data_IF_402117885480
#
_entry.id   IF_402117885480
#
_cell.length_a   1.000
_cell.length_b   1.000
_cell.length_c   1.000
_cell.angle_alpha   90.00
_cell.angle_beta   90.00
_cell.angle_gamma   90.00
#
_symmetry.space_group_name_H-M   'P 1'
#
loop_
_entity.id
_entity.type
_entity.pdbx_description
1 polymer ?
#
# COMPACT_ATOMS: atom_id res chain seq x y z
N UNK A 1 4.95 8.60 24.07
CA UNK A 1 4.91 9.23 21.98
C UNK A 1 6.30 8.81 21.77
N UNK A 2 6.53 7.99 21.04
CA UNK A 2 8.15 8.13 20.11
C UNK A 2 8.55 9.61 19.12
N UNK A 3 9.39 10.04 19.45
CA UNK A 3 9.86 11.55 18.46
C UNK A 3 9.88 11.13 17.26
N UNK A 4 8.92 12.20 16.25
CA UNK A 4 8.64 12.27 15.52
C UNK A 4 10.01 11.53 14.35
N UNK A 5 11.04 11.88 14.73
CA UNK A 5 12.45 11.49 14.42
C UNK A 5 12.34 9.75 13.66
N UNK A 6 12.29 9.22 15.10
CA UNK A 6 12.41 7.76 15.42
C UNK A 6 10.99 7.29 14.34
N UNK A 7 10.12 7.91 15.02
CA UNK A 7 8.51 7.54 13.54
C UNK A 7 8.97 7.50 12.27
N UNK A 8 9.30 8.77 11.93
CA UNK A 8 9.55 8.68 10.51
C UNK A 8 11.12 7.79 9.83
N UNK A 9 12.34 7.41 10.39
CA UNK A 9 13.38 6.52 10.02
C UNK A 9 12.75 5.40 10.26
N UNK A 10 11.91 5.10 11.04
CA UNK A 10 11.01 3.57 11.17
C UNK A 10 10.69 3.31 10.17
N UNK A 11 8.95 4.08 9.69
CA UNK A 11 8.53 4.12 8.69
C UNK A 11 9.81 4.25 7.32
N UNK A 12 10.92 4.69 7.06
CA UNK A 12 11.37 4.82 5.42
C UNK A 12 12.49 3.18 6.05
N UNK A 13 12.50 3.26 6.99
CA UNK A 13 12.38 1.54 7.24
C UNK A 13 12.00 0.53 6.35
N UNK A 14 10.52 0.43 7.33
CA UNK A 14 9.51 -0.73 6.54
C UNK A 14 9.18 0.16 5.88
N UNK A 15 8.85 0.70 4.78
CA UNK A 15 9.02 0.94 3.35
C UNK A 15 8.93 0.78 2.68
N UNK A 16 10.51 0.60 2.71
CA UNK A 16 12.00 0.10 1.57
C UNK A 16 10.94 -1.23 1.66
N UNK A 17 11.38 -1.72 3.02
CA UNK A 17 11.00 -3.21 2.80
C UNK A 17 9.88 -3.70 2.54
N UNK A 18 8.72 -3.15 2.71
CA UNK A 18 7.29 -3.51 2.33
C UNK A 18 7.55 -3.27 0.95
N UNK A 19 7.86 -2.48 0.03
CA UNK A 19 7.59 -2.23 -1.28
C UNK A 19 8.70 -3.08 -1.54
N UNK A 20 9.70 -3.66 -1.19
CA UNK A 20 10.61 -4.67 -1.98
C UNK A 20 10.09 -5.95 -1.53
N UNK A 21 8.75 -6.26 -0.89
CA UNK A 21 8.13 -7.11 -0.46
C UNK A 21 7.00 -7.76 -1.13
N UNK A 22 6.21 -6.59 -1.79
CA UNK A 22 5.90 -6.22 -2.82
C UNK A 22 5.67 -6.74 -4.02
N UNK A 23 6.73 -5.79 -4.78
CA UNK A 23 7.36 -6.25 -6.02
C UNK A 23 7.97 -7.42 -6.38
N UNK A 24 8.20 -8.39 -5.26
CA UNK A 24 9.08 -9.58 -4.75
C UNK A 24 7.75 -10.42 -5.34
N UNK A 25 6.73 -10.42 -4.53
CA UNK A 25 5.46 -11.41 -4.34
C UNK A 25 4.81 -10.90 -5.87
N UNK A 26 4.83 -10.26 -6.51
CA UNK A 26 4.65 -9.76 -7.87
C UNK A 26 5.09 -10.39 -8.84
N UNK A 27 6.36 -10.53 -8.70
CA UNK A 27 7.37 -11.35 -9.40
C UNK A 27 7.32 -12.46 -9.26
N UNK A 28 7.15 -12.63 -8.33
CA UNK A 28 6.93 -15.03 -7.85
C UNK A 28 5.72 -15.13 -8.46
N UNK A 29 5.00 -14.49 -8.43
CA UNK A 29 3.69 -14.82 -8.94
C UNK A 29 3.50 -14.34 -10.31
N UNK A 30 4.25 -13.56 -11.17
CA UNK A 30 3.42 -13.37 -12.35
C UNK A 30 4.29 -14.83 -13.21
N UNK A 31 3.34 -15.46 -13.99
CA UNK A 31 3.90 -16.84 -14.50
C UNK A 31 2.62 -17.10 -15.51
N UNK A 32 3.04 -18.01 -16.35
CA UNK A 32 2.02 -18.61 -17.57
C UNK A 32 1.03 -18.93 -17.02
N UNK A 33 -0.54 -18.87 -17.20
CA UNK A 33 -1.39 -19.32 -16.75
C UNK A 33 -1.64 -19.03 -15.03
N UNK A 34 -1.60 -17.68 -14.60
CA UNK A 34 -1.88 -17.64 -12.82
C UNK A 34 -3.30 -17.49 -13.34
N UNK A 35 -3.99 -18.33 -12.24
CA UNK A 35 -5.12 -17.97 -11.99
C UNK A 35 -5.75 -16.33 -11.48
N UNK A 36 -5.09 -16.19 -10.08
CA UNK A 36 -5.12 -14.77 -9.94
C UNK A 36 -4.40 -14.32 -10.21
N UNK A 37 -4.48 -12.11 -9.79
CA UNK A 37 -3.56 -11.59 -10.25
C UNK A 37 -2.19 -10.82 -9.03
N UNK A 38 -1.53 -11.21 -9.41
CA UNK A 38 -0.24 -11.39 -8.50
C UNK A 38 -0.32 -10.71 -7.57
N UNK A 39 -0.61 -9.15 -7.21
CA UNK A 39 -1.40 -8.06 -6.67
C UNK A 39 -1.53 -8.97 -5.35
N UNK A 40 -2.87 -9.40 -5.69
CA UNK A 40 -3.68 -9.89 -4.43
C UNK A 40 -2.43 -10.61 -3.47
N UNK A 41 -1.44 -11.04 -3.82
CA UNK A 41 -0.71 -11.89 -2.87
C UNK A 41 -0.13 -10.90 -1.78
N UNK A 42 0.62 -9.62 -2.55
CA UNK A 42 1.18 -8.92 -1.75
C UNK A 42 -0.07 -7.86 -0.85
N UNK A 43 -1.12 -7.83 -1.53
CA UNK A 43 -2.39 -7.49 -0.14
C UNK A 43 -2.37 -8.34 1.06
N UNK A 44 -2.64 -9.53 0.70
CA UNK A 44 -3.05 -10.23 1.79
C UNK A 44 -1.74 -10.43 2.79
N UNK A 45 -0.54 -10.69 2.11
CA UNK A 45 0.62 -10.85 3.10
C UNK A 45 0.61 -9.23 3.61
N UNK A 46 0.46 -7.66 3.23
CA UNK A 46 0.34 -6.96 3.43
C UNK A 46 -0.71 -7.03 4.88
N UNK A 47 -1.89 -7.54 5.02
CA UNK A 47 -3.25 -7.71 5.69
C UNK A 47 -2.76 -8.43 7.02
N UNK A 48 -2.10 -9.37 6.75
CA UNK A 48 -1.55 -10.85 7.83
C UNK A 48 -0.37 -9.73 8.68
N UNK A 49 0.19 -8.97 8.46
CA UNK A 49 1.54 -8.44 8.75
C UNK A 49 0.64 -6.79 10.23
N UNK A 50 -0.66 -6.53 9.21
CA UNK A 50 -1.59 -5.38 9.90
C UNK A 50 -2.14 -6.34 10.84
N UNK A 51 -2.69 -7.23 10.63
CA UNK A 51 -3.63 -7.75 11.68
C UNK A 51 -2.41 -8.24 12.61
N UNK A 52 -1.73 -8.64 12.85
CA UNK A 52 -0.94 -9.62 13.89
C UNK A 52 -0.19 -7.85 14.26
N UNK A 53 0.44 -6.97 13.61
CA UNK A 53 0.58 -6.20 14.59
C UNK A 53 -0.53 -4.90 15.50
N UNK A 54 -1.88 -4.94 14.89
CA UNK A 54 -2.48 -4.39 15.46
C UNK A 54 -3.41 -4.92 16.56
N UNK A 55 -3.31 -6.51 16.78
CA UNK A 55 -3.50 -7.34 17.64
C UNK A 55 -3.23 -6.42 19.18
N UNK A 56 -4.15 -6.53 20.31
CA UNK A 56 -4.27 -6.07 21.23
C UNK A 56 -2.70 -6.05 21.97
N UNK A 57 -2.32 -7.72 22.17
CA UNK A 57 -1.40 -7.78 22.86
C UNK A 57 0.16 -7.75 22.31
N UNK A 58 0.53 -7.92 21.01
CA UNK A 58 1.57 -7.98 20.26
C UNK A 58 1.14 -6.25 19.90
N UNK A 59 0.59 -5.48 19.92
CA UNK A 59 0.48 -4.23 19.71
C UNK A 59 1.23 -3.53 21.08
N UNK A 60 0.44 -3.77 22.35
CA UNK A 60 1.50 -3.38 23.29
C UNK A 60 2.41 -4.10 23.86
N UNK A 61 3.12 -5.22 23.24
CA UNK A 61 4.23 -5.48 23.34
C UNK A 61 5.44 -4.52 22.75
N UNK A 62 5.55 -4.60 21.38
CA UNK A 62 5.70 -3.79 20.63
C UNK A 62 5.93 -2.25 20.86
N UNK A 63 4.93 -1.42 21.05
CA UNK A 63 4.96 -0.42 22.44
C UNK A 63 5.95 -0.31 23.36
N UNK A 64 5.67 -1.64 23.98
CA UNK A 64 6.82 -1.60 25.01
C UNK A 64 8.22 -1.65 25.05
N UNK A 65 8.25 -2.34 23.77
CA UNK A 65 9.90 -2.48 22.62
C UNK A 65 10.14 -1.12 22.54
N UNK A 66 9.29 0.03 21.48
CA UNK A 66 9.45 0.98 21.25
C UNK A 66 8.42 1.76 20.29
N UNK A 67 7.76 2.61 20.45
CA UNK A 67 6.56 2.78 19.89
C UNK A 67 7.09 3.05 18.42
N UNK A 68 7.88 3.12 17.77
CA UNK A 68 8.36 3.39 16.72
C UNK A 68 7.96 1.89 15.72
N UNK A 69 8.61 0.33 16.68
CA UNK A 69 7.68 -0.64 16.12
C UNK A 69 6.71 -0.82 15.47
N UNK A 70 5.29 -0.32 16.21
CA UNK A 70 4.43 -0.16 15.83
C UNK A 70 4.07 0.21 14.23
N UNK A 71 4.58 1.43 13.92
CA UNK A 71 4.57 2.26 12.84
C UNK A 71 5.47 1.64 11.96
N UNK A 72 6.88 0.76 11.95
CA UNK A 72 7.82 0.24 11.14
C UNK A 72 6.63 -1.17 10.63
N UNK A 73 5.98 -1.69 11.31
CA UNK A 73 5.20 -2.61 10.26
C UNK A 73 3.55 -2.65 10.11
N UNK A 74 2.98 -1.44 11.06
CA UNK A 74 1.57 -1.23 10.07
C UNK A 74 1.98 -0.05 9.06
N UNK A 75 2.05 1.31 9.79
CA UNK A 75 2.39 2.11 8.11
C UNK A 75 3.82 1.95 7.52
N UNK A 76 4.76 1.53 7.96
CA UNK A 76 6.00 1.49 6.79
C UNK A 76 5.90 0.29 6.14
N UNK A 77 5.95 -1.11 6.20
CA UNK A 77 6.19 -2.20 5.79
C UNK A 77 4.63 -2.75 5.33
N UNK A 78 3.76 -3.19 6.21
CA UNK A 78 2.22 -3.33 5.61
C UNK A 78 1.18 -2.23 4.66
N UNK A 79 1.86 -1.15 5.35
CA UNK A 79 1.12 -0.29 3.95
C UNK A 79 1.73 -0.29 3.11
N UNK A 80 2.97 -0.14 2.90
CA UNK A 80 3.84 -0.08 1.71
C UNK A 80 3.76 -1.74 1.03
N UNK A 81 3.56 -2.84 1.73
CA UNK A 81 3.58 -4.11 0.32
C UNK A 81 1.95 -3.81 -0.14
N UNK A 82 1.13 -3.39 0.59
CA UNK A 82 -0.19 -3.49 -0.09
C UNK A 82 -0.10 -1.93 -0.78
N UNK A 83 -1.00 -2.19 -1.71
CA UNK A 83 -1.59 -0.52 -2.63
C UNK A 83 -3.12 -0.81 -3.06
N UNK A 84 -3.54 0.39 -3.06
CA UNK A 84 -5.05 0.68 -2.83
C UNK A 84 -5.18 1.46 -4.61
N UNK A 85 -4.13 2.13 -5.04
CA UNK A 85 -4.14 2.62 -5.98
C UNK A 85 -3.84 0.98 -7.58
N UNK A 86 -2.57 1.00 -6.80
CA UNK A 86 -2.02 -0.05 -8.04
C UNK A 86 -3.27 -1.40 -8.42
N UNK A 87 -4.44 -1.55 -6.96
CA UNK A 87 -5.49 -2.26 -7.06
C UNK A 87 -6.15 -1.67 -7.87
N UNK A 88 -6.76 -0.29 -7.72
CA UNK A 88 -8.42 0.18 -8.45
C UNK A 88 -7.61 0.29 -9.74
N UNK A 89 -6.47 0.73 -9.71
CA UNK A 89 -6.10 0.39 -11.60
C UNK A 89 -5.84 -0.58 -12.55
N UNK A 90 -5.57 -1.50 -11.44
CA UNK A 90 -6.30 -3.54 -12.08
C UNK A 90 -7.55 -3.39 -12.29
N UNK A 91 -8.36 -2.91 -11.61
CA UNK A 91 -9.74 -3.20 -11.69
C UNK A 91 -10.33 -2.45 -13.08
N UNK A 92 -9.46 -0.89 -12.96
CA UNK A 92 -9.95 -0.19 -14.24
C UNK A 92 -9.44 -0.81 -15.69
N UNK A 93 -8.31 -1.64 -15.63
CA UNK A 93 -7.85 -2.42 -16.65
C UNK A 93 -9.01 -3.63 -17.26
N UNK A 94 -9.72 -4.32 -16.00
CA UNK A 94 -10.44 -5.30 -16.03
C UNK A 94 -11.66 -4.74 -17.02
N UNK A 95 -11.77 -3.59 -16.22
CA UNK A 95 -13.61 -2.93 -16.79
C UNK A 95 -13.31 -2.75 -18.47
N UNK A 96 -11.90 -2.27 -18.48
CA UNK A 96 -11.55 -1.07 -20.11
C UNK A 96 -11.17 -2.61 -21.12
N UNK A 97 -11.04 -3.80 -20.66
CA UNK A 97 -10.24 -4.97 -21.03
C UNK A 97 -9.08 -4.40 -22.16
N UNK A 98 -7.85 -3.94 -21.20
CA UNK A 98 -6.82 -3.21 -21.72
C UNK A 98 -5.80 -4.59 -22.39
N UNK A 99 -6.44 -5.26 -22.06
CA UNK A 99 -5.58 -7.03 -22.29
C UNK A 99 -6.39 -7.02 -23.57
N UNK A 100 -6.92 -7.08 -24.39
CA UNK A 100 -7.71 -7.27 -25.48
C UNK A 100 -8.40 -8.58 -25.92
N UNK A 101 -8.42 -8.87 -24.82
CA UNK A 101 -8.99 -10.68 -24.47
C UNK A 101 -10.39 -11.18 -25.11
N UNK A 102 -10.72 -11.56 -25.86
CA UNK A 102 -12.00 -12.60 -26.46
C UNK A 102 -12.96 -12.75 -25.65
N UNK A 103 -13.63 -11.57 -25.06
CA UNK A 103 -14.77 -11.39 -24.01
C UNK A 103 -15.76 -10.23 -24.19
N UNK A 104 -17.38 -10.38 -24.12
CA UNK A 104 -18.14 -9.40 -24.20
C UNK A 104 -17.85 -8.82 -22.99
N UNK A 105 -18.92 -7.68 -22.70
CA UNK A 105 -18.62 -6.38 -21.88
C UNK A 105 -19.05 -6.87 -20.28
N UNK A 106 -19.78 -8.28 -20.47
CA UNK A 106 -20.58 -8.87 -18.96
C UNK A 106 -19.30 -9.54 -18.51
N UNK A 107 -18.31 -10.49 -19.40
CA UNK A 107 -17.32 -11.13 -18.90
C UNK A 107 -16.51 -9.78 -17.77
N UNK A 108 -15.85 -8.71 -18.94
CA UNK A 108 -15.03 -7.38 -18.04
C UNK A 108 -15.08 -7.44 -16.81
N UNK A 109 -16.55 -6.79 -16.70
CA UNK A 109 -17.28 -6.37 -15.33
C UNK A 109 -17.35 -7.85 -14.31
N UNK A 110 -17.62 -8.74 -14.79
CA UNK A 110 -16.59 -9.80 -13.74
C UNK A 110 -16.06 -10.40 -13.22
N UNK A 111 -14.67 -9.96 -14.64
CA UNK A 111 -13.28 -9.32 -14.11
C UNK A 111 -13.00 -8.93 -13.11
N UNK A 112 -13.26 -7.24 -13.44
CA UNK A 112 -14.00 -6.32 -12.11
C UNK A 112 -14.40 -6.68 -11.04
N UNK A 113 -15.29 -7.46 -10.80
CA UNK A 113 -15.69 -7.53 -9.59
C UNK A 113 -14.79 -8.80 -9.00
N UNK A 114 -13.96 -9.87 -9.92
CA UNK A 114 -13.86 -10.85 -9.27
C UNK A 114 -12.49 -10.40 -8.58
N UNK A 115 -11.91 -9.36 -9.31
CA UNK A 115 -10.53 -8.79 -8.48
C UNK A 115 -10.79 -7.84 -7.25
N UNK A 116 -11.90 -7.66 -7.34
CA UNK A 116 -12.34 -6.72 -6.22
C UNK A 116 -12.57 -7.36 -5.03
N UNK A 117 -13.56 -8.81 -4.98
CA UNK A 117 -14.03 -9.09 -4.34
C UNK A 117 -12.40 -10.39 -3.52
N UNK A 118 -11.59 -10.75 -4.71
CA UNK A 118 -10.77 -11.60 -4.16
C UNK A 118 -9.40 -10.39 -3.23
N UNK A 119 -9.39 -9.04 -3.79
CA UNK A 119 -8.53 -8.58 -2.61
C UNK A 119 -9.44 -8.38 -1.37
N UNK A 120 -10.54 -7.89 -1.30
CA UNK A 120 -11.41 -7.52 -0.36
C UNK A 120 -11.23 -8.81 0.67
N UNK A 121 -11.53 -10.07 0.13
CA UNK A 121 -11.67 -11.50 0.62
C UNK A 121 -10.16 -11.64 1.29
N UNK A 122 -8.88 -11.47 0.62
CA UNK A 122 -7.48 -12.13 0.74
C UNK A 122 -7.21 -10.97 2.38
N UNK A 123 -7.49 -9.40 2.14
CA UNK A 123 -7.32 -8.72 2.74
C UNK A 123 -7.98 -9.22 3.73
N UNK A 124 -9.35 -9.14 4.04
CA UNK A 124 -9.76 -9.46 5.49
C UNK A 124 -9.16 -10.80 6.20
N UNK A 125 -9.12 -12.02 5.10
CA UNK A 125 -8.80 -13.17 6.12
C UNK A 125 -6.78 -13.30 5.84
N UNK A 126 -6.62 -12.39 5.65
CA UNK A 126 -4.92 -12.13 6.13
C UNK A 126 -5.10 -11.34 7.24
N UNK A 127 -5.64 -10.13 7.35
CA UNK A 127 -5.84 -9.64 8.26
C UNK A 127 -6.33 -10.45 9.74
N UNK A 128 -7.22 -11.66 9.64
CA UNK A 128 -7.78 -12.41 10.55
C UNK A 128 -6.75 -12.94 10.95
N UNK A 129 -6.19 -14.12 10.02
CA UNK A 129 -5.05 -14.89 10.07
C UNK A 129 -3.76 -14.00 10.68
N UNK A 130 -3.40 -12.78 10.99
CA UNK A 130 -2.65 -12.33 11.79
C UNK A 130 -3.25 -11.58 13.04
N UNK A 131 -4.50 -11.63 13.15
CA UNK A 131 -4.75 -11.85 14.76
C UNK A 131 -4.69 -13.06 15.11
N UNK A 132 -5.30 -14.17 14.44
CA UNK A 132 -4.66 -15.32 15.03
C UNK A 132 -3.38 -16.10 15.44
N UNK A 133 -2.26 -15.32 14.15
CA UNK A 133 -0.79 -15.38 15.07
C UNK A 133 -0.40 -14.64 15.77
N UNK A 134 -0.89 -13.66 16.31
CA UNK A 134 -1.18 -12.88 17.76
C UNK A 134 -1.42 -13.46 18.67
N UNK A 135 -2.65 -14.73 18.73
CA UNK A 135 -2.76 -15.49 19.85
C UNK A 135 -1.90 -16.73 19.80
N UNK A 136 -1.81 -17.15 18.95
CA UNK A 136 -1.18 -18.00 18.95
C UNK A 136 0.47 -18.00 19.29
N UNK A 137 1.39 -16.88 19.24
CA UNK A 137 2.46 -16.97 19.36
C UNK A 137 2.67 -15.13 19.95
N UNK A 138 2.02 -15.05 21.69
CA UNK A 138 2.41 -13.98 21.77
C UNK A 138 3.49 -13.47 22.43
N UNK A 139 3.80 -11.95 21.75
CA UNK A 139 4.80 -11.41 22.27
C UNK A 139 5.50 -11.05 23.67
N UNK A 140 4.45 -10.94 24.98
CA UNK A 140 4.60 -10.47 25.99
C UNK A 140 5.59 -11.27 26.53
N UNK A 141 6.06 -12.55 26.15
CA UNK A 141 6.99 -13.45 26.89
C UNK A 141 8.52 -12.97 26.49
N UNK A 142 8.42 -12.14 25.32
CA UNK A 142 10.13 -11.48 24.58
C UNK A 142 10.36 -10.70 25.41
N UNK A 143 11.15 -10.62 26.15
CA UNK A 143 11.96 -9.68 26.91
C UNK A 143 13.05 -8.87 25.95
N UNK A 144 12.90 -7.66 25.60
CA UNK A 144 13.87 -6.95 25.11
C UNK A 144 14.76 -5.78 26.12
N UNK A 145 15.63 -5.81 26.00
CA UNK A 145 16.49 -4.47 26.88
C UNK A 145 16.30 -3.48 26.67
N UNK A 146 15.74 -2.91 27.54
CA UNK A 146 15.65 -1.30 27.39
C UNK A 146 16.40 -0.40 27.08
N UNK A 147 16.48 0.12 25.98
CA UNK A 147 17.31 1.21 25.45
C UNK A 147 16.58 2.25 25.82
N UNK A 148 17.19 3.70 26.16
CA UNK A 148 17.16 5.03 26.46
C UNK A 148 16.11 5.16 25.28
N UNK A 149 15.41 6.07 25.71
CA UNK A 149 14.46 6.96 24.31
C UNK A 149 15.16 7.90 23.26
N UNK A 150 15.86 8.46 23.88
CA UNK A 150 16.77 9.15 23.01
C UNK A 150 17.80 8.39 22.18
N UNK A 151 18.79 7.08 22.48
CA UNK A 151 19.23 6.42 21.99
C UNK A 151 18.25 5.81 20.95
N UNK A 152 17.57 5.29 21.33
CA UNK A 152 16.28 4.25 20.41
C UNK A 152 16.21 4.97 19.67
N UNK A 153 15.53 6.65 19.56
CA UNK A 153 15.20 7.85 18.68
C UNK A 153 16.64 7.79 17.91
N UNK A 154 17.54 8.30 18.04
CA UNK A 154 18.70 8.50 17.18
C UNK A 154 18.84 7.12 16.17
N UNK A 155 18.82 5.81 17.13
CA UNK A 155 19.02 4.27 16.70
C UNK A 155 17.65 4.56 15.10
N UNK A 156 16.84 4.54 15.22
CA UNK A 156 15.91 4.76 14.64
C UNK A 156 15.97 5.61 13.02
N UNK A 157 15.88 6.54 13.52
CA UNK A 157 17.10 7.95 12.79
C UNK A 157 18.01 7.54 11.91
N UNK A 158 19.03 6.45 12.18
CA UNK A 158 19.91 6.32 11.63
C UNK A 158 19.93 5.43 10.58
N UNK A 159 19.03 4.25 11.15
CA UNK A 159 18.68 3.21 10.50
C UNK A 159 17.73 3.43 9.17
N UNK A 160 17.08 4.72 9.76
CA UNK A 160 15.87 4.86 8.30
C UNK A 160 17.01 5.96 7.31
N UNK A 161 18.27 6.47 7.66
CA UNK A 161 18.76 7.23 7.12
C UNK A 161 19.92 6.48 6.05
N UNK A 162 20.25 5.18 6.57
CA UNK A 162 21.13 4.40 6.48
C UNK A 162 20.22 3.23 5.05
N UNK A 163 19.29 3.08 5.51
CA UNK A 163 18.46 2.27 4.58
C UNK A 163 17.96 3.15 3.18
N UNK A 164 17.66 4.66 2.94
CA UNK A 164 17.49 4.68 2.14
C UNK A 164 19.07 5.23 1.32
N UNK A 165 19.76 5.75 1.78
CA UNK A 165 21.23 5.88 1.61
C UNK A 165 21.38 4.58 0.46
N UNK A 166 21.63 3.23 1.31
CA UNK A 166 21.70 1.97 1.05
C UNK A 166 20.95 1.75 -0.74
N UNK A 167 19.62 2.39 -0.40
CA UNK A 167 18.47 2.01 -1.41
C UNK A 167 19.04 3.22 -2.69
N UNK A 168 19.40 4.41 -2.38
CA UNK A 168 19.82 5.49 -3.15
C UNK A 168 21.26 4.58 -4.17
N UNK A 169 22.26 4.07 -3.39
CA UNK A 169 23.15 3.65 -3.59
C UNK A 169 23.51 2.06 -4.40
N UNK A 170 22.42 1.47 -4.27
CA UNK A 170 21.96 0.51 -5.03
C UNK A 170 21.29 0.78 -6.35
N UNK A 171 20.71 1.58 -6.56
CA UNK A 171 20.20 2.91 -7.19
C UNK A 171 20.95 3.27 -8.62
N UNK A 172 22.05 3.68 -7.75
CA UNK A 172 23.20 4.23 -9.08
C UNK A 172 23.91 3.39 -9.11
N UNK A 173 24.38 2.02 -8.30
CA UNK A 173 25.55 1.18 -8.65
C UNK A 173 24.84 0.35 -9.16
N UNK A 174 23.74 -0.44 -9.83
CA UNK A 174 23.39 -1.39 -9.82
C UNK A 174 22.34 -1.04 -10.92
N UNK A 175 22.63 -1.24 -12.27
CA UNK A 175 22.06 -0.69 -12.93
C UNK A 175 20.45 -1.12 -14.11
N UNK A 176 21.11 -3.13 -13.48
CA UNK A 176 20.39 -4.09 -13.89
C UNK A 176 18.69 -4.10 -13.56
N UNK A 177 18.84 -3.72 -11.69
CA UNK A 177 17.68 -3.50 -10.82
C UNK A 177 17.14 -2.11 -11.11
N UNK A 178 16.99 -1.08 -11.75
CA UNK A 178 17.21 0.35 -11.33
C UNK A 178 15.39 0.52 -11.41
N UNK A 179 14.62 -0.40 -12.31
CA UNK A 179 13.01 -0.65 -12.15
C UNK A 179 12.77 -0.77 -10.59
N UNK A 180 13.16 -1.60 -10.35
CA UNK A 180 13.12 -1.77 -8.51
C UNK A 180 13.47 -1.29 -7.56
N UNK A 181 14.50 -0.56 -7.78
CA UNK A 181 15.44 0.29 -6.81
C UNK A 181 15.05 1.83 -6.84
N UNK A 182 14.59 2.17 -7.98
CA UNK A 182 13.62 3.46 -8.02
C UNK A 182 12.70 3.65 -7.02
N UNK A 183 11.66 2.79 -7.61
CA UNK A 183 10.42 2.95 -6.66
C UNK A 183 11.36 2.72 -4.98
N UNK A 184 11.56 1.84 -4.91
CA UNK A 184 12.30 1.87 -3.23
C UNK A 184 12.63 3.40 -3.07
N UNK A 185 13.68 3.81 -3.42
CA UNK A 185 14.58 4.91 -3.45
C UNK A 185 13.06 6.03 -2.93
N UNK A 186 11.65 6.38 -3.60
CA UNK A 186 10.81 6.77 -3.48
C UNK A 186 9.81 6.02 -2.84
N UNK A 187 10.01 5.19 -2.26
CA UNK A 187 9.03 4.52 -1.28
C UNK A 187 8.81 5.24 -0.05
N UNK A 188 10.24 5.84 0.74
CA UNK A 188 9.95 6.52 1.98
C UNK A 188 9.25 7.48 1.74
N UNK A 189 9.00 8.75 0.75
CA UNK A 189 8.29 9.85 0.30
C UNK A 189 7.07 9.78 0.42
N UNK A 190 6.43 8.25 -0.33
CA UNK A 190 4.55 8.43 0.00
C UNK A 190 4.21 7.64 1.10
N UNK A 191 5.20 6.85 1.89
CA UNK A 191 4.59 6.42 3.35
C UNK A 191 4.85 7.58 4.35
N UNK A 192 5.57 8.41 4.16
CA UNK A 192 6.05 9.59 4.99
C UNK A 192 4.33 10.48 5.04
N UNK A 193 4.24 10.61 3.54
CA UNK A 193 3.30 11.49 3.20
C UNK A 193 1.96 10.71 3.84
N UNK A 194 1.53 9.61 3.15
CA UNK A 194 0.37 8.58 4.05
C UNK A 194 0.62 8.82 5.60
N UNK A 195 1.67 8.54 6.25
CA UNK A 195 1.71 9.13 7.41
C UNK A 195 0.95 10.19 8.05
N UNK A 196 1.41 10.90 7.51
CA UNK A 196 1.21 12.47 7.82
C UNK A 196 -0.73 12.77 7.50
N UNK A 197 -0.93 12.32 6.21
CA UNK A 197 -2.50 12.18 6.28
C UNK A 197 -3.10 10.93 7.23
N UNK A 198 -2.61 10.66 7.39
CA UNK A 198 -3.54 9.94 8.72
C UNK A 198 -3.54 10.26 9.67
N UNK A 199 -2.64 11.24 10.32
CA UNK A 199 -3.64 12.04 10.92
C UNK A 199 -4.80 13.09 10.98
N UNK A 200 -5.10 12.88 9.91
CA UNK A 200 -6.44 12.93 9.77
C UNK A 200 -7.65 12.30 10.02
N UNK A 201 -7.08 10.76 10.32
CA UNK A 201 -7.79 10.12 10.99
C UNK A 201 -8.41 10.27 12.34
N UNK A 202 -9.58 10.15 12.63
CA UNK A 202 -10.04 10.04 13.85
C UNK A 202 -9.59 8.75 14.43
N UNK A 203 -8.50 8.54 15.33
CA UNK A 203 -7.96 7.63 16.23
C UNK A 203 -8.55 6.36 16.77
N UNK A 204 -8.84 4.96 16.24
CA UNK A 204 -9.58 3.64 16.34
C UNK A 204 -9.19 3.10 17.51
N UNK A 205 -9.58 2.35 18.52
CA UNK A 205 -9.53 1.49 19.29
C UNK A 205 -10.36 0.94 18.94
N UNK A 206 -10.94 -1.03 19.18
CA UNK A 206 -11.73 -1.64 19.15
C UNK A 206 -12.37 -2.36 20.06
N UNK A 207 -11.87 -1.81 21.24
CA UNK A 207 -12.43 -1.77 22.60
C UNK A 207 -12.79 -0.48 23.34
N UNK A 208 -12.88 0.89 22.43
CA UNK A 208 -12.75 2.34 23.01
C UNK A 208 -14.34 2.37 23.16
N UNK A 209 -14.93 3.05 23.96
CA UNK A 209 -16.42 3.77 24.64
C UNK A 209 -16.74 4.42 24.12
N UNK A 210 -16.46 4.88 22.78
CA UNK A 210 -16.70 6.24 22.13
C UNK A 210 -17.98 6.52 21.59
N UNK A 211 -18.68 7.20 21.96
CA UNK A 211 -19.93 7.89 21.12
C UNK A 211 -19.96 7.87 19.99
N UNK A 212 -20.84 7.40 19.01
CA UNK A 212 -22.12 6.97 18.04
C UNK A 212 -21.01 7.51 16.82
N UNK A 213 -21.47 8.81 16.71
CA UNK A 213 -20.63 9.75 16.11
C UNK A 213 -18.99 9.25 15.05
N UNK A 214 -18.47 9.38 16.79
CA UNK A 214 -16.85 9.24 16.24
C UNK A 214 -17.11 7.42 15.78
N UNK A 215 -17.67 6.84 15.54
CA UNK A 215 -17.78 5.35 15.32
C UNK A 215 -18.29 5.37 13.38
N UNK A 216 -18.71 5.99 13.41
CA UNK A 216 -19.36 6.17 12.32
C UNK A 216 -18.71 7.51 10.97
N UNK A 217 -17.48 8.13 11.53
CA UNK A 217 -17.01 9.08 10.54
C UNK A 217 -15.81 8.25 10.05
N UNK A 218 -16.05 8.57 8.78
CA UNK A 218 -14.91 8.32 7.82
C UNK A 218 -13.76 8.15 8.01
N UNK A 219 -12.60 7.59 7.67
CA UNK A 219 -11.42 7.59 7.78
C UNK A 219 -10.90 8.45 6.51
N UNK A 220 -10.92 9.46 6.50
CA UNK A 220 -10.60 10.55 5.27
C UNK A 220 -8.81 10.96 5.16
N UNK A 221 -8.23 10.32 6.36
CA UNK A 221 -6.96 10.55 5.50
C UNK A 221 -6.52 9.54 5.31
N UNK A 222 -6.97 8.25 5.22
CA UNK A 222 -6.36 6.91 4.51
C UNK A 222 -7.28 7.62 3.16
N UNK A 223 -8.71 7.36 3.23
CA UNK A 223 -9.28 8.27 1.94
C UNK A 223 -8.15 8.82 0.89
N UNK A 224 -8.45 10.31 1.22
CA UNK A 224 -7.57 11.12 0.77
C UNK A 224 -6.23 10.54 0.09
N UNK A 225 -5.63 9.82 1.38
CA UNK A 225 -3.94 9.12 0.60
C UNK A 225 -4.32 8.06 -0.56
N UNK A 226 -5.49 7.71 -0.36
CA UNK A 226 -5.60 6.05 -1.52
C UNK A 226 -5.71 7.20 -3.12
N UNK A 227 -6.92 7.89 -2.72
CA UNK A 227 -6.84 8.79 -4.28
C UNK A 227 -6.22 9.43 -5.02
N UNK A 228 -5.69 10.34 -3.71
CA UNK A 228 -4.39 11.16 -4.48
C UNK A 228 -3.11 9.98 -5.35
N UNK A 229 -2.96 9.06 -4.55
CA UNK A 229 -1.84 8.15 -5.10
C UNK A 229 -2.47 7.34 -6.48
N UNK A 230 -4.05 7.62 -6.39
CA UNK A 230 -4.80 6.79 -7.30
C UNK A 230 -4.89 7.85 -8.86
N UNK A 231 -4.90 9.02 -8.37
CA UNK A 231 -4.72 10.41 -9.89
C UNK A 231 -3.01 10.45 -9.95
N UNK A 232 -1.99 10.64 -9.00
CA UNK A 232 -0.66 10.48 -9.03
C UNK A 232 -0.26 9.20 -10.06
N UNK A 233 -0.85 7.85 -9.96
CA UNK A 233 -0.68 6.72 -10.51
C UNK A 233 -1.39 6.81 -12.22
N UNK A 234 -2.18 7.48 -11.82
CA UNK A 234 -3.18 7.35 -13.37
C UNK A 234 -2.39 8.47 -14.23
N UNK A 235 -2.01 9.39 -13.79
CA UNK A 235 -1.14 10.93 -14.35
C UNK A 235 0.34 9.87 -14.85
N UNK A 236 1.06 9.78 -13.98
CA UNK A 236 2.35 9.02 -14.65
C UNK A 236 1.77 7.49 -15.33
N UNK A 237 1.06 7.16 -15.35
CA UNK A 237 1.08 5.99 -16.62
C UNK A 237 0.48 7.11 -17.73
N UNK A 238 -0.56 7.74 -18.10
CA UNK A 238 -1.21 8.53 -18.93
C UNK A 238 0.39 9.17 -19.88
N UNK A 239 1.43 9.59 -18.86
CA UNK A 239 2.52 10.28 -19.43
C UNK A 239 3.44 9.23 -20.11
N UNK A 240 3.60 8.05 -19.46
CA UNK A 240 4.19 7.06 -20.38
C UNK A 240 3.45 6.62 -21.60
N UNK A 241 2.27 6.73 -21.75
CA UNK A 241 1.85 6.71 -23.18
C UNK A 241 1.49 7.98 -23.85
N UNK A 242 2.23 9.25 -23.81
CA UNK A 242 1.76 10.09 -24.58
C UNK A 242 2.74 10.57 -25.64
N UNK A 243 4.27 10.26 -25.25
CA UNK A 243 5.46 10.12 -25.61
C UNK A 243 6.54 8.93 -25.95
N UNK A 244 7.40 8.76 -27.37
CA UNK A 244 8.96 7.76 -26.87
C UNK A 244 9.43 8.75 -25.95
N UNK A 245 9.52 7.96 -24.63
CA UNK A 245 10.26 8.41 -23.65
C UNK A 245 11.94 7.10 -23.44
N UNK A 246 12.81 7.98 -23.08
CA UNK A 246 14.23 7.42 -23.07
C UNK A 246 14.05 6.01 -21.66
N UNK A 247 14.64 4.79 -21.46
CA UNK A 247 14.22 3.86 -20.93
C UNK A 247 14.61 4.25 -19.16
N UNK A 248 15.64 4.98 -18.64
CA UNK A 248 15.44 5.99 -17.74
C UNK A 248 14.41 6.75 -17.19
N UNK A 249 14.04 7.76 -17.95
CA UNK A 249 12.38 8.21 -17.87
C UNK A 249 11.00 7.44 -17.78
N UNK A 250 11.04 6.25 -18.38
CA UNK A 250 10.04 5.30 -18.58
C UNK A 250 10.24 4.05 -16.70
N UNK A 251 11.60 3.78 -16.44
CA UNK A 251 12.00 3.28 -15.23
C UNK A 251 11.30 4.41 -14.00
N UNK A 252 11.73 5.53 -14.17
CA UNK A 252 11.41 6.83 -13.16
C UNK A 252 9.96 6.94 -12.93
N UNK A 253 9.05 7.38 -13.83
CA UNK A 253 7.48 6.82 -14.28
C UNK A 253 7.09 6.02 -13.71
N UNK A 254 7.69 4.19 -13.81
CA UNK A 254 6.97 3.52 -13.51
C UNK A 254 7.90 3.72 -11.17
N UNK A 255 8.68 4.00 -11.06
CA UNK A 255 9.20 3.81 -9.77
C UNK A 255 8.47 4.72 -9.14
N UNK A 256 7.58 6.30 -9.80
CA UNK A 256 6.84 7.03 -9.36
C UNK A 256 5.29 6.24 -8.97
N UNK A 257 4.67 5.40 -10.14
CA UNK A 257 3.60 4.95 -9.69
C UNK A 257 3.98 3.51 -8.42
N UNK A 258 5.07 2.84 -8.74
CA UNK A 258 5.29 1.69 -7.71
C UNK A 258 5.71 1.74 -6.26
N UNK A 259 6.54 3.11 -6.53
CA UNK A 259 7.39 3.54 -5.52
C UNK A 259 6.61 4.58 -4.30
N UNK A 260 6.74 5.98 -5.12
CA UNK A 260 5.82 7.01 -4.17
C UNK A 260 4.21 7.19 -4.26
N UNK A 261 3.43 6.76 -5.32
CA UNK A 261 1.95 6.74 -5.44
C UNK A 261 1.45 5.46 -4.64
N UNK A 262 2.29 4.24 -4.74
CA UNK A 262 2.16 2.68 -4.57
C UNK A 262 2.04 3.06 -3.00
N UNK A 263 3.21 3.25 -1.73
CA UNK A 263 3.42 3.65 -0.95
C UNK A 263 2.62 4.90 0.12
N UNK A 264 2.16 5.95 -1.31
CA UNK A 264 1.13 6.58 -0.85
C UNK A 264 -0.14 5.97 0.39
N UNK A 265 -0.92 5.37 -1.23
CA UNK A 265 -2.03 4.38 -0.58
C UNK A 265 -1.64 3.22 0.01
N UNK A 266 -2.88 2.43 0.62
CA UNK A 266 -3.05 0.95 0.98
C UNK A 266 -4.26 0.56 1.22
N UNK A 267 -4.41 -0.96 1.16
CA UNK A 267 -5.12 -1.83 1.17
C UNK A 267 -5.26 -2.36 2.93
N UNK A 268 -4.14 -2.27 3.48
CA UNK A 268 -4.09 -3.09 4.84
C UNK A 268 -4.72 -2.22 5.98
N UNK A 269 -4.68 -0.84 5.59
CA UNK A 269 -5.51 0.27 6.35
C UNK A 269 -6.94 0.20 6.17
N UNK A 270 -7.09 -0.03 4.68
CA UNK A 270 -8.78 0.06 4.85
C UNK A 270 -9.50 -0.94 5.11
N UNK A 271 -8.61 -2.26 5.08
CA UNK A 271 -8.94 -3.89 5.77
C UNK A 271 -9.17 -3.97 7.32
N UNK A 272 -8.32 -2.50 8.28
CA UNK A 272 -8.56 -2.80 9.39
C UNK A 272 -9.27 -1.72 9.66
N UNK A 273 -9.65 -0.57 8.63
CA UNK A 273 -10.99 0.24 9.32
C UNK A 273 -12.66 -0.21 9.15
N UNK A 274 -12.32 -1.00 7.65
CA UNK A 274 -13.72 -1.76 7.36
C UNK A 274 -14.13 -2.45 8.64
N UNK A 275 -12.91 -3.51 9.00
CA UNK A 275 -14.05 -4.62 10.90
C UNK A 275 -13.87 -3.19 11.72
N UNK A 276 -13.22 -2.09 11.86
CA UNK A 276 -13.68 -1.09 13.12
C UNK A 276 -14.86 -0.01 12.82
N UNK A 277 -15.21 0.06 11.92
CA UNK A 277 -15.97 1.23 11.24
C UNK A 277 -17.61 0.31 11.78
N UNK A 278 -18.41 1.25 12.29
CA UNK A 278 -19.82 0.76 12.78
C UNK A 278 -21.05 2.08 12.18
N UNK A 279 -21.96 2.04 11.93
CA UNK A 279 -22.81 0.26 11.84
C UNK A 279 -22.11 0.09 10.84
N UNK A 280 -22.29 -1.05 9.83
CA UNK A 280 -21.61 -1.91 8.88
C UNK A 280 -22.06 -0.90 7.62
N UNK A 281 -23.62 -0.59 7.21
CA UNK A 281 -23.41 -0.11 5.83
C UNK A 281 -22.51 1.27 6.08
N UNK A 282 -22.02 1.81 7.02
CA UNK A 282 -20.78 2.90 6.97
C UNK A 282 -19.49 2.50 6.55
N UNK A 283 -19.20 0.95 6.67
CA UNK A 283 -17.77 0.20 6.21
C UNK A 283 -18.02 0.01 4.93
N UNK A 284 -19.27 -0.28 4.12
CA UNK A 284 -19.89 -0.35 2.93
C UNK A 284 -19.61 0.79 1.94
N UNK A 285 -20.40 1.66 2.86
CA UNK A 285 -20.05 2.98 1.66
C UNK A 285 -19.07 3.38 1.61
N UNK A 286 -18.42 3.77 2.98
CA UNK A 286 -16.56 3.85 2.60
C UNK A 286 -16.04 3.35 1.85
N UNK A 287 -15.73 1.47 1.45
CA UNK A 287 -15.19 1.06 0.58
C UNK A 287 -15.88 1.64 -0.93
N UNK A 288 -16.81 1.13 -0.94
CA UNK A 288 -17.56 1.13 -2.10
C UNK A 288 -17.59 2.78 -3.03
N UNK A 289 -17.37 4.27 -1.76
CA UNK A 289 -17.03 5.34 -2.39
C UNK A 289 -15.91 5.55 -3.09
N UNK A 290 -14.65 5.13 -2.28
CA UNK A 290 -13.38 5.24 -2.16
C UNK A 290 -13.09 4.61 -3.48
N UNK A 291 -13.16 3.29 -3.58
CA UNK A 291 -13.21 2.35 -4.80
C UNK A 291 -13.55 3.09 -6.05
N UNK A 292 -15.04 3.37 -5.92
CA UNK A 292 -15.48 4.49 -7.09
C UNK A 292 -14.87 5.26 -7.84
N UNK A 293 -15.02 6.13 -6.45
CA UNK A 293 -14.07 7.67 -7.34
C UNK A 293 -12.46 6.87 -7.20
N UNK A 294 -12.01 6.35 -7.10
CA UNK A 294 -10.54 5.50 -7.71
C UNK A 294 -10.85 5.07 -9.14
N UNK A 295 -11.69 4.07 -9.55
CA UNK A 295 -12.05 3.82 -10.81
C UNK A 295 -12.43 5.03 -12.08
N UNK A 296 -12.87 5.81 -11.41
CA UNK A 296 -13.60 7.38 -12.16
C UNK A 296 -12.37 8.02 -12.32
N UNK A 297 -11.58 8.13 -11.47
CA UNK A 297 -10.29 8.99 -11.73
C UNK A 297 -9.15 8.09 -12.70
N UNK A 298 -9.60 6.81 -12.72
CA UNK A 298 -8.24 5.80 -13.92
C UNK A 298 -9.38 5.84 -14.95
N UNK A 299 -10.51 6.10 -15.29
CA UNK A 299 -10.97 6.15 -16.54
C UNK A 299 -11.28 7.51 -17.04
N UNK A 300 -11.09 8.85 -15.98
CA UNK A 300 -10.82 9.91 -17.14
C UNK A 300 -9.98 10.19 -16.95
N UNK A 301 -8.72 9.73 -16.05
CA UNK A 301 -6.98 10.29 -16.71
C UNK A 301 -6.37 9.11 -17.27
N UNK A 302 -6.77 8.29 -17.69
CA UNK A 302 -6.28 6.82 -18.37
C UNK A 302 -7.21 6.52 -19.84
N UNK A 303 -8.32 6.25 -19.19
CA UNK A 303 -9.02 5.60 -20.25
C UNK A 303 -9.33 6.67 -21.29
N UNK A 304 -10.26 7.91 -20.92
CA UNK A 304 -10.39 8.66 -21.70
C UNK A 304 -9.31 9.07 -22.80
N UNK A 305 -8.31 9.76 -22.28
CA UNK A 305 -7.35 10.02 -23.20
C UNK A 305 -6.70 8.71 -23.83
N UNK A 306 -6.83 7.68 -23.39
CA UNK A 306 -6.22 6.48 -24.29
C UNK A 306 -7.39 6.27 -25.84
N UNK A 307 -8.11 6.40 -25.58
CA UNK A 307 -9.31 6.29 -26.55
C UNK A 307 -10.16 7.68 -27.35
N UNK A 308 -9.56 8.31 -26.90
CA UNK A 308 -9.72 9.97 -27.73
C UNK A 308 -8.73 10.40 -28.73
N UNK A 309 -7.38 10.09 -27.57
CA UNK A 309 -5.79 10.31 -28.26
C UNK A 309 -5.35 9.46 -28.93
N UNK A 310 -5.88 8.20 -29.24
CA UNK A 310 -5.08 6.26 -29.80
C UNK A 310 -3.60 6.61 -29.02
N UNK A 311 -3.60 6.48 -27.74
CA UNK A 311 -2.07 6.66 -26.93
C UNK A 311 -1.95 5.29 -27.33
N UNK A 312 -0.96 4.75 -27.56
CA UNK A 312 0.26 3.81 -27.55
C UNK A 312 0.23 3.08 -26.31
N UNK A 313 0.77 1.49 -26.37
CA UNK A 313 0.89 1.37 -24.82
C UNK A 313 1.96 1.88 -24.40
N UNK A 314 2.06 1.66 -23.22
CA UNK A 314 3.27 1.79 -22.27
C UNK A 314 4.22 1.19 -22.65
N UNK A 315 5.74 2.71 -22.03
CA UNK A 315 6.64 2.27 -22.31
C UNK A 315 6.90 1.17 -21.97
N UNK A 316 8.03 0.30 -21.98
CA UNK A 316 8.57 -0.92 -21.86
C UNK A 316 9.40 -0.67 -20.83
N UNK A 317 9.37 -1.23 -19.83
CA UNK A 317 10.87 -1.45 -18.73
C UNK A 317 10.77 -2.82 -19.16
N UNK A 318 12.20 -2.92 -19.58
CA UNK A 318 12.73 -4.43 -19.89
C UNK A 318 12.70 -5.20 -19.29
N UNK A 319 12.09 -6.38 -19.22
CA UNK A 319 12.24 -7.65 -17.94
C UNK A 319 13.10 -8.54 -18.84
#
# INVERSE_FOLDING_TARGET
>A
MASATAAAGAIAVGSVWGTLARLGLIGLNTYDGQSIKPLIWAQAVGCVLMGWASHARTKRALEAWHPACVVLVTTGFAGSCTSFSSWVFQVFQAFANDGHWDRHGLHSIMDALTQTGATVAGGLAGLWAGHAVGDALPLDRVRVPKVPPRLGAAAWAIAGVLTWAGAALLCGLYTSYRDVTLSVVLAPAGALARWQLARLNVPRSANDPRPLRERRAWPWGTALANLLATLLLSAFVTLQRTRAHTTLTCHALDALQNGLAGTLSTVSTVMLELTALRPMRTAFAYLFVSWAVGVLVCLCLVGVPTWTMHLPPRCRTAV
#
